data_IF_346457304500
#
_entry.id   IF_346457304500
#
_cell.length_a   1.000
_cell.length_b   1.000
_cell.length_c   1.000
_cell.angle_alpha   90.00
_cell.angle_beta   90.00
_cell.angle_gamma   90.00
#
_symmetry.space_group_name_H-M   'P 1'
#
loop_
_entity.id
_entity.type
_entity.pdbx_description
1 polymer ?
#
# COMPACT_ATOMS: atom_id res chain seq x y z
N UNK A 1 1.64 -29.03 -4.25
CA UNK A 1 2.14 -28.44 -5.47
C UNK A 1 3.18 -27.29 -4.91
N UNK A 2 4.69 -27.46 -5.78
CA UNK A 2 5.73 -26.38 -5.72
C UNK A 2 6.58 -25.98 -4.52
N UNK A 3 7.68 -26.71 -4.14
CA UNK A 3 8.43 -26.20 -3.35
C UNK A 3 9.24 -25.37 -4.35
N UNK A 4 8.68 -23.65 -4.54
CA UNK A 4 9.82 -22.79 -4.73
C UNK A 4 11.01 -22.69 -5.00
N UNK A 5 11.97 -23.06 -6.08
CA UNK A 5 13.35 -23.08 -5.30
C UNK A 5 14.00 -22.15 -4.74
N UNK A 6 14.62 -22.47 -3.44
CA UNK A 6 15.67 -21.96 -2.50
C UNK A 6 17.06 -21.68 -3.90
N UNK A 7 17.36 -21.00 -4.49
CA UNK A 7 18.59 -20.49 -5.15
C UNK A 7 19.63 -20.68 -3.58
N UNK A 8 20.31 -21.43 -4.08
CA UNK A 8 21.72 -21.27 -3.14
C UNK A 8 22.70 -20.70 -3.54
N UNK A 9 22.38 -19.75 -2.07
CA UNK A 9 23.53 -18.59 -2.43
C UNK A 9 24.88 -19.33 -2.21
N UNK A 10 25.69 -19.33 -3.02
CA UNK A 10 26.87 -19.26 -2.91
C UNK A 10 27.85 -18.12 -2.38
N UNK A 11 28.24 -18.20 -1.36
CA UNK A 11 29.19 -17.08 -0.25
C UNK A 11 30.59 -17.15 -1.28
N UNK A 12 31.03 -16.16 -1.26
CA UNK A 12 32.71 -15.92 -1.95
C UNK A 12 33.88 -16.64 -0.84
N UNK A 13 34.44 -17.36 -1.11
CA UNK A 13 35.69 -18.06 -0.01
C UNK A 13 36.34 -16.70 0.55
N UNK A 14 37.52 -16.71 0.91
CA UNK A 14 38.08 -15.41 1.09
C UNK A 14 39.22 -14.79 0.29
N UNK A 15 39.75 -16.60 -0.74
CA UNK A 15 40.37 -15.98 -1.43
C UNK A 15 40.20 -15.75 -2.66
N UNK A 16 38.87 -15.71 -3.13
CA UNK A 16 37.80 -14.83 -4.08
C UNK A 16 37.32 -13.60 -3.48
N UNK A 17 36.63 -13.21 -2.63
CA UNK A 17 36.47 -11.88 -1.67
C UNK A 17 37.91 -11.20 -2.01
N UNK A 18 39.28 -11.57 -1.66
CA UNK A 18 40.24 -10.86 -1.90
C UNK A 18 40.77 -10.43 -3.25
N UNK A 19 40.28 -11.49 -4.58
CA UNK A 19 40.58 -11.43 -6.20
C UNK A 19 39.74 -10.28 -6.46
N UNK A 20 38.30 -9.97 -5.48
CA UNK A 20 37.35 -9.17 -6.20
C UNK A 20 37.88 -7.42 -5.59
N UNK A 21 38.66 -7.39 -4.45
CA UNK A 21 38.84 -6.17 -3.97
C UNK A 21 40.04 -5.88 -4.47
N UNK A 22 41.23 -6.85 -4.76
CA UNK A 22 42.29 -5.89 -6.05
C UNK A 22 41.80 -5.88 -6.72
N UNK A 23 40.35 -6.31 -7.63
CA UNK A 23 40.34 -6.11 -8.65
C UNK A 23 39.25 -4.25 -8.97
N UNK A 24 38.85 -4.71 -8.04
CA UNK A 24 38.37 -3.34 -7.59
C UNK A 24 38.98 -2.23 -7.28
N UNK A 25 40.50 -2.05 -6.63
CA UNK A 25 41.32 -1.58 -6.24
C UNK A 25 42.13 -0.71 -8.02
N UNK A 26 42.31 -1.77 -8.50
CA UNK A 26 42.97 -1.75 -9.92
C UNK A 26 42.08 -0.70 -10.83
N UNK A 27 40.82 -0.27 -10.71
CA UNK A 27 40.30 0.27 -11.72
C UNK A 27 39.89 1.61 -11.13
N UNK A 28 40.37 2.28 -11.75
CA UNK A 28 40.50 4.12 -11.68
C UNK A 28 38.85 4.53 -11.87
N UNK A 29 38.12 3.93 -12.45
CA UNK A 29 36.37 4.42 -12.89
C UNK A 29 35.48 4.29 -11.36
N UNK A 30 36.06 2.93 -10.55
CA UNK A 30 35.50 2.59 -9.70
C UNK A 30 35.32 3.41 -8.49
N UNK A 31 33.71 3.40 -8.43
CA UNK A 31 33.52 4.74 -7.24
C UNK A 31 32.88 4.05 -6.06
N UNK A 32 33.24 3.41 -5.04
CA UNK A 32 32.78 2.74 -3.72
C UNK A 32 31.99 4.16 -2.75
N UNK A 33 30.21 3.71 -2.77
CA UNK A 33 29.51 4.28 -2.20
C UNK A 33 29.88 4.41 -0.40
N UNK A 34 29.97 5.89 -0.26
CA UNK A 34 30.59 6.17 1.23
C UNK A 34 29.49 5.80 2.28
N UNK A 35 29.76 5.37 3.38
CA UNK A 35 28.61 5.85 4.55
C UNK A 35 27.97 7.46 4.77
N UNK A 36 28.49 8.48 4.26
CA UNK A 36 28.18 9.61 3.86
C UNK A 36 27.02 9.66 2.41
N UNK A 37 27.25 9.14 1.37
CA UNK A 37 26.57 8.39 0.45
C UNK A 37 25.26 7.89 0.90
N UNK A 38 25.46 6.55 1.58
CA UNK A 38 23.78 5.51 2.13
C UNK A 38 23.34 6.63 3.04
N UNK A 39 24.07 7.60 3.87
CA UNK A 39 23.80 8.31 4.89
C UNK A 39 22.28 9.47 3.93
N UNK A 40 22.81 10.12 3.32
CA UNK A 40 21.98 11.11 2.18
C UNK A 40 20.73 10.13 1.42
N UNK A 41 21.12 8.51 1.31
CA UNK A 41 20.35 7.97 0.68
C UNK A 41 18.19 8.02 1.14
N UNK A 42 17.74 8.79 0.68
CA UNK A 42 16.35 8.60 0.95
C UNK A 42 15.73 7.03 1.07
N UNK A 43 15.22 5.53 1.47
CA UNK A 43 14.98 5.28 1.73
C UNK A 43 13.61 5.65 1.40
N UNK A 44 12.97 4.33 0.52
CA UNK A 44 11.15 4.47 0.73
C UNK A 44 10.94 3.89 1.98
N UNK A 45 10.02 4.74 3.10
CA UNK A 45 9.94 4.47 4.79
C UNK A 45 9.21 3.06 4.63
N UNK A 46 9.34 2.40 5.70
CA UNK A 46 9.05 1.12 6.01
C UNK A 46 7.27 1.45 5.32
N UNK A 47 6.78 -0.05 5.04
CA UNK A 47 5.89 -0.53 4.28
C UNK A 47 4.88 -0.66 5.16
N UNK A 48 4.14 0.71 5.72
CA UNK A 48 2.77 0.59 6.15
C UNK A 48 1.99 -0.24 5.52
N UNK A 49 1.22 -1.33 6.78
CA UNK A 49 0.86 -2.30 5.94
C UNK A 49 -0.29 -2.68 4.71
N UNK A 50 -0.79 -3.11 3.76
CA UNK A 50 -1.32 -3.44 3.01
C UNK A 50 -3.01 -2.61 2.97
N UNK A 51 -2.98 -1.53 2.66
CA UNK A 51 -4.01 -0.37 3.41
C UNK A 51 -5.10 -1.03 2.61
N UNK A 52 -4.72 -2.16 1.16
CA UNK A 52 -6.09 -2.50 0.49
C UNK A 52 -5.84 -3.74 0.70
N UNK A 53 -7.28 -4.55 0.72
CA UNK A 53 -6.93 -6.19 1.26
C UNK A 53 -7.40 -6.96 -0.21
N UNK A 54 -7.25 -7.69 -1.14
CA UNK A 54 -6.90 -8.26 -2.21
C UNK A 54 -8.20 -9.46 -2.10
N UNK A 55 -9.21 -9.33 -2.59
CA UNK A 55 -10.66 -10.13 -2.04
C UNK A 55 -11.51 -10.37 -3.93
N UNK A 56 -11.25 -11.73 -3.74
CA UNK A 56 -12.10 -11.86 -4.79
C UNK A 56 -13.62 -12.21 -4.72
N UNK A 57 -14.36 -11.43 -4.86
CA UNK A 57 -15.68 -11.29 -5.23
C UNK A 57 -16.23 -11.30 -6.39
N UNK A 58 -17.59 -11.58 -6.51
CA UNK A 58 -18.65 -11.57 -7.41
C UNK A 58 -19.30 -10.09 -7.62
N UNK A 59 -19.24 -9.64 -8.21
CA UNK A 59 -20.77 -8.43 -8.55
C UNK A 59 -21.17 -8.91 -10.16
N UNK A 60 -22.01 -7.90 -9.81
CA UNK A 60 -23.34 -8.21 -11.13
C UNK A 60 -22.74 -7.82 -12.54
N UNK A 61 -23.01 -7.91 -13.46
CA UNK A 61 -22.78 -7.81 -14.82
C UNK A 61 -22.62 -6.28 -15.33
N UNK A 62 -23.89 -5.93 -15.07
CA UNK A 62 -24.24 -4.36 -15.31
C UNK A 62 -23.24 -3.14 -14.74
N UNK A 63 -23.06 -3.86 -13.40
CA UNK A 63 -22.33 -2.97 -12.72
C UNK A 63 -20.93 -2.96 -13.30
N UNK A 64 -20.50 -3.93 -13.74
CA UNK A 64 -18.66 -4.08 -14.00
C UNK A 64 -18.57 -3.76 -15.61
N UNK A 65 -19.80 -3.83 -16.00
CA UNK A 65 -19.57 -3.27 -17.20
C UNK A 65 -20.13 -1.51 -17.96
N UNK A 66 -20.64 -1.36 -16.89
CA UNK A 66 -20.58 0.30 -16.35
C UNK A 66 -19.93 1.40 -16.02
N UNK A 67 -18.75 0.43 -15.11
CA UNK A 67 -17.28 1.49 -14.50
C UNK A 67 -16.25 0.59 -15.61
N UNK A 68 -16.69 -0.47 -16.54
CA UNK A 68 -15.41 -0.32 -17.78
C UNK A 68 -15.47 0.60 -18.53
N UNK A 69 -16.94 0.90 -18.86
CA UNK A 69 -16.69 1.39 -19.99
C UNK A 69 -16.57 3.21 -19.81
N UNK A 70 -16.33 3.45 -18.78
CA UNK A 70 -15.80 4.62 -18.67
C UNK A 70 -14.05 4.81 -18.47
N UNK A 71 -13.29 3.68 -19.18
CA UNK A 71 -11.78 3.42 -19.20
C UNK A 71 -11.00 3.02 -17.96
N UNK A 72 -9.89 3.48 -18.03
CA UNK A 72 -8.96 3.22 -17.25
C UNK A 72 -9.39 3.46 -15.74
N UNK A 73 -8.92 2.72 -14.64
CA UNK A 73 -9.30 2.67 -13.37
C UNK A 73 -10.42 2.76 -13.17
N UNK A 74 -11.40 1.87 -13.72
CA UNK A 74 -12.66 1.18 -13.41
C UNK A 74 -12.94 0.66 -11.54
N UNK A 75 -11.77 0.14 -11.40
CA UNK A 75 -11.77 -0.83 -9.84
C UNK A 75 -11.47 0.23 -8.99
N UNK A 76 -10.74 1.62 -9.22
CA UNK A 76 -10.71 2.85 -7.91
C UNK A 76 -11.99 3.13 -8.21
N UNK A 77 -12.62 3.28 -9.31
CA UNK A 77 -14.17 4.28 -9.14
C UNK A 77 -14.99 3.56 -8.56
N UNK A 78 -14.86 2.31 -8.52
CA UNK A 78 -16.03 1.11 -7.90
C UNK A 78 -15.51 1.44 -6.38
N UNK A 79 -14.67 1.15 -5.57
CA UNK A 79 -14.17 1.09 -4.64
C UNK A 79 -14.46 2.45 -3.89
N UNK A 80 -13.76 3.41 -4.60
CA UNK A 80 -14.63 4.55 -4.29
C UNK A 80 -16.02 5.03 -4.08
N UNK A 81 -16.47 4.56 -4.84
CA UNK A 81 -18.27 4.51 -5.13
C UNK A 81 -18.72 3.73 -3.29
N UNK A 82 -18.06 2.77 -3.06
CA UNK A 82 -18.21 1.62 -1.79
C UNK A 82 -18.08 2.32 -0.74
N UNK A 83 -16.78 3.24 -0.60
CA UNK A 83 -16.14 4.44 0.43
C UNK A 83 -17.07 5.37 0.64
N UNK A 84 -18.06 5.96 -0.81
CA UNK A 84 -18.49 7.31 -0.21
C UNK A 84 -20.13 6.86 0.35
N UNK A 85 -20.40 5.44 -0.42
CA UNK A 85 -21.56 5.01 0.59
C UNK A 85 -21.68 4.92 2.39
N UNK A 86 -20.45 4.23 2.85
CA UNK A 86 -20.04 3.89 4.05
C UNK A 86 -19.81 4.99 4.92
N UNK A 87 -19.01 6.32 4.35
CA UNK A 87 -19.51 7.69 4.69
C UNK A 87 -20.54 8.20 5.44
N UNK A 88 -21.83 8.05 3.68
CA UNK A 88 -23.05 8.77 3.90
C UNK A 88 -23.76 8.13 5.31
N UNK A 89 -23.48 6.57 5.31
CA UNK A 89 -24.22 5.76 6.46
C UNK A 89 -23.70 6.28 7.74
N UNK A 90 -22.38 6.16 7.94
CA UNK A 90 -21.58 6.89 8.99
C UNK A 90 -22.37 8.25 9.12
N UNK A 91 -22.23 9.14 8.57
CA UNK A 91 -22.99 10.78 8.93
C UNK A 91 -24.53 10.17 8.87
N UNK A 92 -25.06 9.18 8.78
CA UNK A 92 -26.27 9.23 9.02
C UNK A 92 -26.68 8.89 10.51
N UNK A 93 -25.91 7.80 10.42
CA UNK A 93 -26.14 7.30 12.33
C UNK A 93 -25.84 8.58 13.52
N UNK A 94 -24.84 9.45 12.94
CA UNK A 94 -24.07 10.10 13.57
C UNK A 94 -24.80 11.24 13.93
N UNK A 95 -26.09 11.96 13.34
CA UNK A 95 -27.04 12.45 12.88
C UNK A 95 -28.11 12.01 13.92
N UNK A 96 -28.48 10.93 13.69
CA UNK A 96 -29.78 10.08 14.62
C UNK A 96 -29.48 9.90 15.64
N UNK A 97 -27.94 9.92 16.29
CA UNK A 97 -27.24 9.57 17.33
C UNK A 97 -27.75 11.23 17.99
N UNK A 98 -27.85 12.64 17.68
CA UNK A 98 -27.50 13.56 18.02
C UNK A 98 -28.94 14.11 18.65
N UNK A 99 -29.88 13.74 17.18
CA UNK A 99 -31.27 14.06 17.23
C UNK A 99 -31.90 13.34 18.51
N UNK A 100 -31.96 12.32 19.74
CA UNK A 100 -32.69 11.39 20.39
C UNK A 100 -32.39 12.81 21.77
N UNK A 101 -32.00 13.95 22.26
CA UNK A 101 -31.87 14.42 23.19
C UNK A 101 -32.30 15.51 23.54
N UNK A 102 -32.93 16.06 22.53
CA UNK A 102 -33.77 17.63 23.13
C UNK A 102 -35.20 17.55 22.41
N UNK A 103 -35.82 17.07 24.03
CA UNK A 103 -37.29 17.27 24.27
C UNK A 103 -37.08 18.67 25.07
N UNK A 104 -38.07 19.44 24.79
CA UNK A 104 -38.20 20.87 24.96
C UNK A 104 -38.85 20.65 26.45
N UNK A 105 -38.61 21.00 27.50
CA UNK A 105 -39.21 21.53 28.82
C UNK A 105 -40.32 22.50 28.59
N UNK A 106 -41.51 22.14 28.36
CA UNK A 106 -42.23 23.19 28.01
C UNK A 106 -42.99 23.09 29.51
N UNK A 107 -43.09 24.75 29.47
CA UNK A 107 -43.19 25.57 30.94
C UNK A 107 -44.68 25.26 31.70
N UNK A 108 -44.77 25.26 32.67
CA UNK A 108 -46.49 25.24 33.21
C UNK A 108 -45.95 26.62 34.14
N UNK A 109 -47.04 27.01 33.83
CA UNK A 109 -47.53 28.32 34.38
C UNK A 109 -48.67 27.90 35.22
#
# INVERSE_FOLDING_TARGET
MSKKGRRKLVRPTAAEDKAINEGISCDPDTSEATAEDFAKARGRGPQKGPKKVAVSIRLDQRIVDAYKAGGTGWQSRINDTLLDTLKAEDKDKLKTATGKGRTRKEKSA
#
